data_IF_936687368536
#
_entry.id   IF_936687368536
#
_cell.length_a   1.000
_cell.length_b   1.000
_cell.length_c   1.000
_cell.angle_alpha   90.00
_cell.angle_beta   90.00
_cell.angle_gamma   90.00
#
_symmetry.space_group_name_H-M   'P 1'
#
loop_
_entity.id
_entity.type
_entity.pdbx_description
1 polymer ?
#
# COMPACT_ATOMS: atom_id res chain seq x y z
N UNK A 1 -9.00 -13.94 11.34
CA UNK A 1 -9.38 -12.87 12.16
C UNK A 1 -7.54 -13.19 12.62
N UNK A 2 -6.92 -12.46 13.05
CA UNK A 2 -5.98 -12.12 13.37
C UNK A 2 -5.83 -12.61 15.19
N UNK A 3 -4.51 -13.19 15.52
CA UNK A 3 -4.40 -13.86 16.87
C UNK A 3 -3.53 -12.48 17.34
N UNK A 4 -3.00 -11.94 16.93
CA UNK A 4 -2.54 -10.42 17.86
C UNK A 4 -3.02 -9.15 16.87
N UNK A 5 -2.40 -7.93 17.96
CA UNK A 5 -3.12 -6.79 17.19
C UNK A 5 -1.86 -6.62 15.85
N UNK A 6 -2.54 -6.86 14.53
CA UNK A 6 -1.44 -6.44 13.53
C UNK A 6 -0.57 -4.75 13.60
N UNK A 7 0.61 -5.28 13.12
CA UNK A 7 1.20 -4.17 12.45
C UNK A 7 0.75 -3.58 11.13
N UNK A 8 0.65 -2.30 11.08
CA UNK A 8 0.26 -1.55 9.80
C UNK A 8 0.82 -2.61 8.71
N UNK A 9 1.90 -3.07 8.32
CA UNK A 9 2.51 -3.98 7.40
C UNK A 9 1.96 -5.01 7.18
N UNK A 10 1.47 -5.39 7.91
CA UNK A 10 0.39 -6.80 7.89
C UNK A 10 -0.91 -6.86 7.44
N UNK A 11 -1.53 -5.27 8.07
CA UNK A 11 -2.57 -4.79 7.29
C UNK A 11 -2.93 -4.73 5.88
N UNK A 12 -1.47 -4.01 5.38
CA UNK A 12 -1.27 -3.64 3.77
C UNK A 12 -0.97 -5.24 3.47
N UNK A 13 -0.48 -5.98 3.51
CA UNK A 13 0.00 -7.16 3.10
C UNK A 13 -0.71 -7.89 2.89
N UNK A 14 -1.70 -8.00 3.81
CA UNK A 14 -3.55 -8.61 3.53
C UNK A 14 -4.36 -8.09 2.86
N UNK A 15 -4.35 -6.83 2.40
CA UNK A 15 -4.79 -5.90 1.40
C UNK A 15 -4.55 -5.95 -0.16
N UNK A 16 -3.44 -5.88 0.03
CA UNK A 16 -2.80 -6.41 -1.40
C UNK A 16 -2.99 -7.81 -1.69
N UNK A 17 -2.64 -9.12 -0.66
CA UNK A 17 -3.08 -10.37 -1.04
C UNK A 17 -4.66 -10.87 -1.69
N UNK A 18 -5.54 -9.68 -0.98
CA UNK A 18 -6.77 -9.60 -1.40
C UNK A 18 -7.56 -8.50 -2.67
N UNK A 19 -6.20 -8.30 -3.42
CA UNK A 19 -6.64 -7.79 -4.68
C UNK A 19 -6.72 -6.22 -4.82
N UNK A 20 -6.52 -5.69 -3.09
CA UNK A 20 -6.54 -4.27 -3.11
C UNK A 20 -5.42 -3.76 -4.08
N UNK A 21 -5.90 -2.71 -4.66
CA UNK A 21 -4.70 -1.46 -5.48
C UNK A 21 -4.97 -0.50 -5.22
N UNK A 22 -3.58 0.37 -4.66
CA UNK A 22 -3.89 1.63 -4.48
C UNK A 22 -4.45 2.69 -5.61
N UNK A 23 -5.26 3.21 -5.44
CA UNK A 23 -6.28 4.25 -6.38
C UNK A 23 -5.33 5.59 -6.33
N UNK A 24 -4.35 5.69 -7.66
CA UNK A 24 -3.82 7.61 -7.68
C UNK A 24 -4.60 8.20 -7.61
N UNK A 25 -4.35 9.31 -6.43
CA UNK A 25 -4.78 10.53 -7.20
C UNK A 25 -4.00 11.50 -7.23
N UNK A 26 -4.53 12.51 -7.86
CA UNK A 26 -3.65 14.13 -8.47
C UNK A 26 -3.59 14.80 -7.22
N UNK A 27 -2.48 15.45 -6.21
CA UNK A 27 -2.61 16.46 -5.07
C UNK A 27 -2.30 17.65 -6.12
N UNK A 28 -1.70 18.46 -5.59
CA UNK A 28 -1.75 19.78 -6.14
C UNK A 28 -0.08 19.99 -6.76
N UNK A 29 0.66 18.92 -6.45
CA UNK A 29 1.65 18.85 -6.74
C UNK A 29 1.62 18.05 -8.29
N UNK A 30 1.40 16.79 -8.12
CA UNK A 30 0.93 16.14 -9.01
C UNK A 30 0.50 14.36 -8.72
N UNK A 31 0.84 13.51 -9.45
CA UNK A 31 0.04 12.13 -9.10
C UNK A 31 0.69 11.73 -8.08
N UNK A 32 0.25 11.66 -6.51
CA UNK A 32 0.80 11.53 -5.28
C UNK A 32 -0.18 10.16 -4.67
N UNK A 33 0.24 9.31 -4.20
CA UNK A 33 -0.47 8.32 -3.65
C UNK A 33 -0.86 8.27 -1.97
N UNK A 34 -1.68 8.27 -1.62
CA UNK A 34 -1.97 8.90 -0.18
C UNK A 34 -2.14 7.93 0.31
N UNK A 35 -0.87 7.22 1.07
CA UNK A 35 -0.54 6.37 2.12
C UNK A 35 0.37 5.38 2.38
N UNK A 36 0.52 4.44 3.37
CA UNK A 36 1.54 4.12 3.96
C UNK A 36 1.50 2.53 2.92
N UNK A 37 0.63 1.98 2.66
CA UNK A 37 0.29 1.78 1.58
C UNK A 37 0.58 1.42 0.13
N UNK A 38 0.74 2.89 -0.40
CA UNK A 38 1.43 3.19 -1.53
C UNK A 38 2.21 3.67 -1.69
N UNK A 39 3.63 3.54 -0.45
CA UNK A 39 4.80 3.99 -0.52
C UNK A 39 5.06 2.58 -0.45
N UNK A 40 4.86 1.34 -0.40
CA UNK A 40 5.90 0.51 -0.25
C UNK A 40 5.81 0.13 -1.78
N UNK A 41 6.97 0.28 -2.73
CA UNK A 41 7.54 -0.13 -3.48
C UNK A 41 7.68 -1.58 -4.17
N UNK A 42 7.59 -2.43 -4.14
CA UNK A 42 7.90 -3.86 -4.24
C UNK A 42 8.89 -4.00 -4.72
N UNK A 43 9.85 -4.22 -4.22
CA UNK A 43 11.81 -4.44 -3.87
C UNK A 43 11.87 -5.06 -5.45
N UNK A 44 11.18 -5.28 -6.45
CA UNK A 44 11.27 -6.03 -7.96
C UNK A 44 11.09 -5.31 -9.14
N UNK A 45 10.35 -4.05 -8.60
CA UNK A 45 10.48 -2.98 -9.82
C UNK A 45 11.75 -2.24 -9.72
N UNK A 46 12.95 -2.53 -10.88
CA UNK A 46 14.01 -2.35 -11.43
C UNK A 46 13.72 -1.27 -12.44
N UNK A 47 13.97 0.08 -12.70
CA UNK A 47 13.01 0.85 -13.39
C UNK A 47 14.98 0.65 -14.49
#
# INVERSE_FOLDING_TARGET
>A
MWDHCPTADELLDARLRAGWTPTPTSTVDGDVVLGHAACRVPSGASR
#
